data_IF_175946632327
#
_entry.id   IF_175946632327
#
_cell.length_a   1.000
_cell.length_b   1.000
_cell.length_c   1.000
_cell.angle_alpha   90.00
_cell.angle_beta   90.00
_cell.angle_gamma   90.00
#
_symmetry.space_group_name_H-M   'P 1'
#
loop_
_entity.id
_entity.type
_entity.pdbx_description
1 polymer ?
#
# COMPACT_ATOMS: atom_id res chain seq x y z
N UNK A 1 16.59 -21.37 33.66
CA UNK A 1 15.56 -20.72 33.13
C UNK A 1 15.95 -19.78 31.62
N UNK A 2 15.99 -20.80 30.74
CA UNK A 2 16.07 -20.64 29.30
C UNK A 2 14.98 -19.42 28.92
N UNK A 3 15.86 -18.17 28.64
CA UNK A 3 14.90 -16.82 27.92
C UNK A 3 15.37 -17.00 26.21
N UNK A 4 13.50 -17.17 26.46
CA UNK A 4 13.28 -18.04 24.70
C UNK A 4 13.44 -16.37 24.05
N UNK A 5 14.11 -16.12 23.02
CA UNK A 5 13.99 -15.07 22.79
C UNK A 5 12.82 -14.60 21.09
N UNK A 6 11.67 -14.34 21.95
CA UNK A 6 10.59 -13.35 21.49
C UNK A 6 11.10 -12.49 20.40
N UNK A 7 11.07 -13.35 18.58
CA UNK A 7 10.91 -12.92 17.63
C UNK A 7 9.29 -12.30 17.40
N UNK A 8 9.77 -10.43 17.49
CA UNK A 8 8.06 -9.44 16.66
C UNK A 8 8.54 -9.88 15.70
N UNK A 9 7.03 -10.17 14.96
CA UNK A 9 7.01 -9.78 13.05
C UNK A 9 7.12 -8.50 12.87
N UNK A 10 8.02 -8.25 11.67
CA UNK A 10 8.78 -6.96 11.23
C UNK A 10 7.34 -6.54 10.12
N UNK A 11 6.68 -5.58 10.37
CA UNK A 11 5.65 -5.04 10.04
C UNK A 11 5.81 -4.36 8.76
N UNK A 12 5.27 -4.23 7.66
CA UNK A 12 5.56 -3.64 6.43
C UNK A 12 4.40 -2.63 6.03
N UNK A 13 3.26 -2.75 5.95
CA UNK A 13 2.27 -2.18 5.62
C UNK A 13 1.50 -2.17 6.94
N UNK A 14 1.06 -0.91 7.76
CA UNK A 14 0.38 -0.29 8.92
C UNK A 14 -0.75 -0.38 8.42
N UNK A 15 -1.26 -0.01 7.91
CA UNK A 15 -2.41 0.22 7.16
C UNK A 15 -3.39 -0.87 7.03
N UNK A 16 -3.15 -2.15 6.59
CA UNK A 16 -3.59 -3.46 5.92
C UNK A 16 -2.95 -4.48 6.87
N UNK A 17 -1.79 -4.54 8.04
CA UNK A 17 -1.45 -5.02 8.46
C UNK A 17 -0.57 -6.22 7.73
N UNK A 18 -0.09 -6.35 7.47
CA UNK A 18 1.00 -6.74 6.15
C UNK A 18 2.12 -6.88 6.83
N UNK A 19 2.86 -7.97 7.17
CA UNK A 19 4.24 -8.45 7.94
C UNK A 19 5.13 -8.66 6.52
N UNK A 20 6.45 -8.45 7.04
CA UNK A 20 7.56 -9.08 5.62
C UNK A 20 7.31 -9.91 5.61
N UNK A 21 6.89 -11.17 6.14
CA UNK A 21 7.06 -12.68 6.16
C UNK A 21 5.66 -12.75 4.70
N UNK A 22 4.59 -12.04 5.29
CA UNK A 22 3.48 -12.12 4.21
C UNK A 22 3.82 -10.89 2.66
N UNK A 23 5.03 -10.49 2.40
CA UNK A 23 5.32 -10.04 1.32
C UNK A 23 6.26 -11.15 0.87
N UNK A 24 7.05 -11.47 1.46
CA UNK A 24 8.57 -12.49 0.86
C UNK A 24 7.55 -13.89 0.35
N UNK A 25 6.78 -14.33 1.24
CA UNK A 25 5.35 -15.82 1.15
C UNK A 25 4.72 -15.31 -0.22
N UNK A 26 4.59 -13.88 -0.24
CA UNK A 26 3.91 -13.44 -2.33
C UNK A 26 4.68 -13.63 -2.86
N UNK A 27 5.77 -13.37 -3.11
CA UNK A 27 6.87 -13.88 -3.67
C UNK A 27 7.30 -14.43 -4.57
N UNK A 28 7.18 -15.56 -3.34
CA UNK A 28 7.82 -16.80 -3.19
C UNK A 28 6.20 -17.90 -4.08
N UNK A 29 5.38 -17.59 -3.92
CA UNK A 29 3.78 -17.34 -4.95
C UNK A 29 4.19 -17.30 -5.95
N UNK A 30 5.03 -16.83 -6.73
CA UNK A 30 4.86 -16.23 -7.72
C UNK A 30 4.47 -14.55 -8.20
N UNK A 31 3.90 -13.82 -7.02
CA UNK A 31 3.93 -12.44 -7.36
C UNK A 31 5.40 -11.67 -7.65
N UNK A 32 5.32 -11.76 -8.62
CA UNK A 32 6.69 -10.76 -9.45
C UNK A 32 6.67 -9.41 -9.54
N UNK A 33 5.45 -8.65 -9.69
CA UNK A 33 5.65 -7.46 -9.94
C UNK A 33 4.32 -6.76 -8.83
N UNK A 34 4.70 -5.75 -8.72
CA UNK A 34 4.14 -4.24 -7.59
C UNK A 34 2.60 -4.26 -7.54
N UNK A 35 2.32 -4.30 -8.54
CA UNK A 35 0.59 -4.51 -8.84
C UNK A 35 -0.15 -5.84 -8.72
N UNK A 36 0.77 -6.44 -9.59
CA UNK A 36 0.12 -7.87 -8.69
C UNK A 36 0.25 -8.17 -6.85
N UNK A 37 1.46 -7.33 -6.33
CA UNK A 37 1.46 -7.55 -4.74
C UNK A 37 0.58 -6.87 -4.57
N UNK A 38 0.52 -5.07 -4.88
CA UNK A 38 -0.88 -4.51 -4.05
C UNK A 38 -2.16 -5.03 -4.26
N UNK A 39 -3.23 -6.30 -5.46
CA UNK A 39 -3.91 -6.67 -5.78
C UNK A 39 -4.39 -8.39 -4.54
N UNK A 40 -3.06 -8.67 -3.79
CA UNK A 40 -3.10 -9.98 -3.15
C UNK A 40 -2.55 -9.58 -1.62
N UNK A 41 -1.75 -8.22 -1.73
CA UNK A 41 -1.86 -8.31 0.25
C UNK A 41 -2.59 -6.62 0.47
N UNK A 42 -3.07 -5.98 -0.76
CA UNK A 42 -3.25 -4.46 -0.83
C UNK A 42 -2.74 -3.58 -0.51
N UNK A 43 -1.60 -3.85 -0.23
CA UNK A 43 0.04 -2.86 0.04
C UNK A 43 -0.92 -1.63 -0.82
N UNK A 44 -0.73 -0.51 -0.03
CA UNK A 44 -0.89 0.85 -0.69
C UNK A 44 -2.52 1.59 -0.78
N UNK A 45 -3.19 0.48 -0.72
CA UNK A 45 -4.71 0.84 -0.40
C UNK A 45 -5.12 1.39 0.25
N UNK A 46 -4.33 1.56 1.74
CA UNK A 46 -4.66 2.06 3.17
C UNK A 46 -4.89 3.93 3.08
N UNK A 47 -5.29 4.67 3.59
CA UNK A 47 -5.45 6.29 3.90
C UNK A 47 -4.07 6.55 3.54
N UNK A 48 -2.68 5.71 3.93
CA UNK A 48 -1.41 6.51 3.34
C UNK A 48 -1.42 6.43 1.91
N UNK A 49 -1.80 5.49 0.96
CA UNK A 49 -2.08 5.45 -0.13
C UNK A 49 -0.04 4.65 -0.27
N UNK A 50 -0.04 3.82 0.05
CA UNK A 50 1.22 3.66 -0.33
C UNK A 50 2.59 4.04 -0.07
N UNK A 51 2.77 5.44 0.69
CA UNK A 51 4.14 6.21 0.68
C UNK A 51 4.66 5.76 1.47
N UNK A 52 4.60 4.81 2.49
CA UNK A 52 5.49 4.31 3.51
C UNK A 52 5.85 2.85 3.25
N UNK A 53 4.58 1.93 2.42
CA UNK A 53 5.03 0.37 2.33
C UNK A 53 5.28 0.01 0.74
N UNK A 54 5.20 1.22 0.03
CA UNK A 54 5.54 0.65 -1.43
C UNK A 54 6.83 0.61 -1.60
N UNK A 55 7.51 2.01 -1.02
CA UNK A 55 9.50 1.66 -0.86
C UNK A 55 9.69 0.21 -0.76
N UNK A 56 9.65 0.05 0.78
CA UNK A 56 9.85 -0.97 1.51
C UNK A 56 9.80 -2.24 0.32
N UNK A 57 8.40 -2.59 0.17
CA UNK A 57 8.09 -3.77 -0.97
C UNK A 57 8.80 -3.64 -1.75
N UNK A 58 8.89 -2.48 -3.01
CA UNK A 58 10.14 -2.36 -3.91
C UNK A 58 11.29 -2.63 -3.64
N UNK A 59 11.92 -2.39 -3.05
CA UNK A 59 13.32 -3.10 -2.23
C UNK A 59 13.32 -4.62 -1.99
N UNK A 60 11.99 -5.48 -1.27
CA UNK A 60 12.43 -6.27 -1.00
C UNK A 60 12.48 -7.02 -2.54
N UNK A 61 11.48 -7.04 -3.19
CA UNK A 61 10.91 -7.59 -4.70
C UNK A 61 12.19 -7.39 -5.47
N UNK A 62 12.98 -5.98 -5.57
CA UNK A 62 14.05 -5.99 -6.25
C UNK A 62 15.58 -7.03 -5.78
N UNK A 63 15.26 -7.10 -4.25
CA UNK A 63 16.68 -8.17 -3.64
C UNK A 63 16.03 -9.42 -4.35
N UNK A 64 14.86 -9.83 -3.78
CA UNK A 64 14.41 -11.37 -4.22
C UNK A 64 14.73 -11.39 -5.78
N UNK A 65 14.28 -10.52 -7.00
CA UNK A 65 14.21 -11.02 -8.22
C UNK A 65 15.71 -10.61 -8.52
N UNK A 66 16.44 -10.07 -8.04
CA UNK A 66 18.13 -9.46 -8.55
C UNK A 66 17.51 -8.53 -9.95
N UNK A 67 16.51 -7.79 -9.21
CA UNK A 67 17.24 -6.46 -10.61
C UNK A 67 17.29 -5.49 -10.13
N UNK A 68 17.62 -4.27 -10.98
CA UNK A 68 17.37 -2.74 -10.16
C UNK A 68 16.32 -2.33 -9.50
N UNK A 69 15.94 -1.45 -8.95
CA UNK A 69 14.92 -0.98 -8.36
C UNK A 69 13.92 -0.08 -9.07
N UNK A 70 14.78 0.24 -10.21
CA UNK A 70 13.95 0.97 -11.10
C UNK A 70 13.72 1.11 -12.42
N UNK A 71 14.14 -0.95 -12.53
CA UNK A 71 13.30 -1.72 -13.12
C UNK A 71 11.91 -1.98 -13.44
N UNK A 72 12.00 -1.98 -11.78
CA UNK A 72 10.37 -2.09 -11.11
C UNK A 72 9.12 -1.08 -11.25
N UNK A 73 8.53 -1.07 -11.70
CA UNK A 73 7.30 0.02 -12.15
C UNK A 73 6.45 0.13 -10.48
N UNK A 74 6.33 1.15 -10.56
CA UNK A 74 6.17 1.92 -9.49
C UNK A 74 4.37 2.34 -10.11
N UNK A 75 3.46 1.72 -9.03
CA UNK A 75 2.01 2.11 -9.42
C UNK A 75 1.40 3.58 -9.15
N UNK A 76 1.37 3.89 -10.29
CA UNK A 76 0.83 5.60 -10.52
C UNK A 76 -0.09 6.21 -9.23
N UNK A 77 0.62 7.31 -8.99
CA UNK A 77 -0.52 8.21 -8.41
C UNK A 77 -1.29 8.47 -8.75
N UNK A 78 -2.66 8.51 -8.18
CA UNK A 78 -4.36 8.84 -8.73
C UNK A 78 -4.71 10.15 -7.79
N UNK A 79 -5.00 11.07 -8.29
CA UNK A 79 -5.74 12.32 -7.51
C UNK A 79 -7.00 11.84 -6.52
N UNK A 80 -7.12 12.08 -5.68
CA UNK A 80 -6.61 13.28 -4.83
C UNK A 80 -5.30 12.25 -4.07
N UNK A 81 -4.42 13.35 -4.17
CA UNK A 81 -3.10 12.52 -3.54
C UNK A 81 -3.26 11.77 -1.72
N UNK A 82 -4.35 12.65 -1.08
CA UNK A 82 -4.65 12.51 0.56
C UNK A 82 -6.14 12.90 0.21
N UNK A 83 -6.67 11.77 0.87
CA UNK A 83 -8.35 11.94 1.37
C UNK A 83 -9.17 13.00 1.60
N UNK A 84 -9.87 13.39 0.51
CA UNK A 84 -10.81 14.76 0.94
C UNK A 84 -12.25 14.42 1.10
N UNK A 85 -12.95 15.40 1.78
CA UNK A 85 -14.04 15.10 2.45
C UNK A 85 -14.91 15.66 1.02
N UNK A 86 -15.87 14.57 1.01
CA UNK A 86 -16.47 14.31 -0.19
C UNK A 86 -17.58 15.73 -0.33
N UNK A 87 -18.01 16.89 0.61
CA UNK A 87 -18.17 17.93 0.80
C UNK A 87 -17.31 19.19 0.02
N UNK A 88 -16.24 18.95 0.20
CA UNK A 88 -15.35 19.90 -1.02
C UNK A 88 -16.03 19.90 -2.38
N UNK A 89 -16.32 18.53 -2.92
CA UNK A 89 -16.54 18.79 -4.36
C UNK A 89 -18.16 18.84 -4.47
N UNK A 90 -18.58 18.87 -3.37
CA UNK A 90 -20.30 19.50 -3.69
C UNK A 90 -20.78 20.88 -3.76
N UNK A 91 -20.90 21.24 -4.93
CA UNK A 91 -20.69 22.52 -5.51
C UNK A 91 -22.19 23.09 -4.87
N UNK A 92 -22.63 23.35 -3.64
CA UNK A 92 -24.42 23.95 -3.37
C UNK A 92 -24.02 25.43 -4.14
N UNK A 93 -24.78 25.12 -5.22
CA UNK A 93 -25.62 26.87 -5.33
C UNK A 93 -26.18 27.65 -3.99
N UNK A 94 -25.84 28.46 -3.78
CA UNK A 94 -26.67 28.81 -3.12
C UNK A 94 -27.56 30.14 -3.98
N UNK A 95 -29.26 29.10 -3.69
CA UNK A 95 -29.88 29.86 -4.57
C UNK A 95 -31.12 28.90 -5.01
N UNK A 96 -31.02 27.43 -4.68
CA UNK A 96 -32.16 26.46 -4.93
C UNK A 96 -32.80 25.91 -3.46
N UNK A 97 -33.69 27.02 -3.14
CA UNK A 97 -34.75 26.94 -2.31
C UNK A 97 -35.57 26.29 -3.26
N UNK A 98 -35.85 24.50 -2.82
CA UNK A 98 -37.07 23.87 -3.63
C UNK A 98 -37.95 23.61 -2.41
N UNK A 99 -39.04 24.95 -2.56
CA UNK A 99 -40.61 24.41 -1.72
C UNK A 99 -41.01 23.65 -3.01
N UNK A 100 -41.87 22.46 -2.69
CA UNK A 100 -42.46 21.57 -4.01
C UNK A 100 -42.25 19.64 -3.74
#
# INVERSE_FOLDING_TARGET
>A
MDGEEVKHPIIICRCENVTLEDVEKAIEEGYTDLESLKRKLRIGMGPCQGRTCLPLVTRILARKLRKHPDELMIPKSRPPIVPLPLKMFLTRKEGETHEG
#
